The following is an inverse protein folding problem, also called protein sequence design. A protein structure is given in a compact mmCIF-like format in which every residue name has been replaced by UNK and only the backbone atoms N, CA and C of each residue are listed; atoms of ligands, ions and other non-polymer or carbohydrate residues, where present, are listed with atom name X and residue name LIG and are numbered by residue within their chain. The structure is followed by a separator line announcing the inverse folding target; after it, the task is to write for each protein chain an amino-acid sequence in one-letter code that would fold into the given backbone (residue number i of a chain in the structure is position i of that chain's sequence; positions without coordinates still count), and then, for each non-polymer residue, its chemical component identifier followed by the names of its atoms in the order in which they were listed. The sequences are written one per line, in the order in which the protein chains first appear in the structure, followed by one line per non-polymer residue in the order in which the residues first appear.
data_IF_769703897158
#
_entry.id   IF_769703897158
#
_cell.length_a   1.000
_cell.length_b   1.000
_cell.length_c   1.000
_cell.angle_alpha   90.00
_cell.angle_beta   90.00
_cell.angle_gamma   90.00
#
_symmetry.space_group_name_H-M   'P 1'
#
loop_
_entity.id
_entity.type
_entity.pdbx_description
1 polymer ?
#
# COMPACT_ATOMS: atom_id res chain seq x y z
N UNK A 1 -26.65 30.52 -2.33
CA UNK A 1 -26.10 30.07 -1.15
C UNK A 1 -26.76 29.28 -0.09
N UNK A 2 -27.63 29.43 0.44
CA UNK A 2 -28.64 28.98 1.59
C UNK A 2 -29.54 27.88 0.73
N UNK A 3 -29.43 27.71 -0.07
CA UNK A 3 -30.61 26.73 -1.25
C UNK A 3 -29.46 25.49 -1.40
N UNK A 4 -28.14 25.86 -1.37
CA UNK A 4 -27.30 24.70 -1.44
C UNK A 4 -26.69 24.44 -0.32
N UNK A 5 -26.68 24.74 0.94
CA UNK A 5 -26.46 24.32 2.14
C UNK A 5 -27.64 23.30 2.68
N UNK A 6 -28.78 23.46 2.21
CA UNK A 6 -30.33 22.74 3.02
C UNK A 6 -30.11 21.23 2.02
N UNK A 7 -29.87 21.24 1.07
CA UNK A 7 -29.51 20.69 -0.22
C UNK A 7 -28.68 19.20 0.44
N UNK A 8 -27.64 19.72 0.43
CA UNK A 8 -26.45 19.16 1.20
C UNK A 8 -26.17 18.40 2.20
N UNK A 9 -26.75 19.18 3.42
CA UNK A 9 -27.46 18.90 4.34
C UNK A 9 -28.77 17.53 4.50
N UNK A 10 -29.57 17.75 3.51
CA UNK A 10 -30.43 16.67 3.45
C UNK A 10 -29.71 15.16 2.56
N UNK A 11 -28.70 15.90 1.79
CA UNK A 11 -28.16 14.67 0.41
C UNK A 11 -27.12 13.80 2.12
N UNK A 12 -26.81 14.37 3.18
CA UNK A 12 -26.35 14.08 4.09
C UNK A 12 -26.45 13.11 5.07
N UNK A 13 -28.03 13.75 5.60
CA UNK A 13 -29.00 13.18 6.11
C UNK A 13 -29.78 11.77 5.25
N UNK A 14 -29.86 11.92 4.12
CA UNK A 14 -30.22 10.36 3.48
C UNK A 14 -29.21 9.77 3.63
N UNK A 15 -27.60 9.88 3.13
CA UNK A 15 -26.47 9.13 3.17
C UNK A 15 -26.33 8.37 4.35
N UNK A 16 -26.66 9.29 5.71
CA UNK A 16 -26.43 8.67 7.35
C UNK A 16 -28.03 7.65 7.25
N UNK A 17 -28.68 8.08 6.93
CA UNK A 17 -29.95 6.94 6.75
C UNK A 17 -29.40 5.56 6.13
N UNK A 18 -29.31 5.93 4.99
CA UNK A 18 -28.89 4.48 4.44
C UNK A 18 -27.54 3.74 4.98
N UNK A 19 -26.89 4.90 5.56
CA UNK A 19 -25.42 3.94 6.44
C UNK A 19 -25.96 3.00 7.15
N UNK A 20 -27.27 3.18 8.17
CA UNK A 20 -27.46 2.90 9.35
C UNK A 20 -28.14 1.42 8.79
N UNK A 21 -28.46 1.11 7.42
CA UNK A 21 -29.46 -0.06 7.12
C UNK A 21 -28.03 -1.13 6.82
N UNK A 22 -27.18 -0.44 6.78
CA UNK A 22 -25.62 -1.42 6.55
C UNK A 22 -25.22 -1.60 7.99
N UNK A 23 -25.35 -1.01 9.12
CA UNK A 23 -24.36 -1.52 9.77
C UNK A 23 -24.78 -2.55 10.96
N UNK A 24 -23.96 -3.44 10.83
CA UNK A 24 -24.40 -5.28 11.44
C UNK A 24 -24.64 -5.10 12.73
N UNK A 25 -24.83 -6.03 13.53
CA UNK A 25 -26.37 -6.16 14.97
C UNK A 25 -24.98 -5.73 16.02
N UNK A 26 -23.64 -5.94 15.73
CA UNK A 26 -22.55 -5.59 17.10
C UNK A 26 -21.97 -4.16 16.65
N UNK A 27 -22.34 -3.32 15.76
CA UNK A 27 -22.34 -2.03 15.46
C UNK A 27 -21.16 -2.00 13.92
N UNK A 28 -20.74 -2.84 14.08
CA UNK A 28 -19.42 -2.47 12.96
C UNK A 28 -19.90 -2.40 11.52
N UNK A 29 -19.58 -1.29 10.60
CA UNK A 29 -19.82 -1.62 9.14
C UNK A 29 -19.40 -2.38 8.27
N UNK A 30 -20.42 -3.92 7.74
CA UNK A 30 -19.46 -4.80 7.18
C UNK A 30 -18.91 -3.99 5.55
N UNK A 31 -18.11 -3.43 5.31
CA UNK A 31 -17.56 -3.03 4.09
C UNK A 31 -15.80 -3.77 3.78
N UNK A 32 -16.23 -4.32 2.98
CA UNK A 32 -15.55 -5.26 2.56
C UNK A 32 -14.05 -3.96 2.12
N UNK A 33 -13.16 -3.12 2.17
CA UNK A 33 -11.63 -3.14 1.78
C UNK A 33 -10.60 -3.70 1.51
N UNK A 34 -11.21 -4.52 0.34
CA UNK A 34 -10.20 -4.96 -0.15
C UNK A 34 -9.78 -4.33 -1.57
N UNK A 35 -8.31 -4.81 -2.05
CA UNK A 35 -7.62 -4.05 -2.87
C UNK A 35 -6.14 -3.67 -3.14
N UNK A 36 -5.87 -2.94 -1.73
CA UNK A 36 -4.67 -2.95 -2.07
C UNK A 36 -3.35 -3.83 -1.83
N UNK A 37 -1.91 -3.96 -2.70
CA UNK A 37 -1.41 -5.04 -2.24
C UNK A 37 -0.14 -4.66 -1.69
N UNK A 38 -0.11 -3.72 -1.05
CA UNK A 38 1.11 -3.08 -0.69
C UNK A 38 0.88 -2.52 0.86
N UNK A 39 -0.07 -2.97 2.00
CA UNK A 39 -0.77 -2.63 3.15
C UNK A 39 -0.29 -4.08 3.92
N UNK A 40 -0.19 -5.34 2.99
CA UNK A 40 -0.01 -6.50 4.04
C UNK A 40 1.77 -6.87 3.81
N UNK A 41 2.36 -6.57 2.91
CA UNK A 41 3.78 -6.20 3.11
C UNK A 41 4.62 -5.21 3.81
N UNK A 42 3.74 -4.62 4.20
CA UNK A 42 4.48 -3.12 5.16
C UNK A 42 3.81 -4.53 6.50
N UNK A 43 2.96 -4.46 7.02
CA UNK A 43 2.59 -5.29 8.32
C UNK A 43 3.48 -6.69 8.31
N UNK A 44 3.76 -7.31 7.50
CA UNK A 44 4.65 -8.68 7.26
C UNK A 44 6.11 -8.06 7.55
N UNK A 45 6.60 -7.54 7.08
CA UNK A 45 8.01 -6.77 6.66
C UNK A 45 8.22 -5.98 8.21
N UNK A 46 7.45 -4.82 8.54
CA UNK A 46 7.24 -4.51 10.32
C UNK A 46 7.38 -6.00 11.18
N UNK A 47 6.28 -6.71 11.27
CA UNK A 47 6.39 -8.06 12.37
C UNK A 47 7.92 -8.68 12.17
N UNK A 48 8.21 -8.83 11.04
CA UNK A 48 9.69 -9.74 10.50
C UNK A 48 10.89 -9.18 11.45
N UNK A 49 11.02 -7.50 11.20
CA UNK A 49 12.10 -6.96 11.36
C UNK A 49 12.20 -6.34 12.97
N UNK A 50 10.91 -6.25 13.52
CA UNK A 50 10.62 -6.21 14.97
C UNK A 50 10.35 -6.85 15.66
N UNK A 51 10.65 -8.83 15.24
CA UNK A 51 11.25 -10.38 15.67
C UNK A 51 9.42 -10.58 16.18
N UNK A 52 8.34 -10.01 15.71
CA UNK A 52 7.21 -9.96 16.31
C UNK A 52 6.77 -11.59 15.72
N UNK A 53 6.36 -12.24 16.33
CA UNK A 53 6.14 -13.97 15.88
C UNK A 53 5.19 -13.77 14.83
N UNK A 54 4.94 -14.27 13.64
CA UNK A 54 3.75 -14.50 12.59
C UNK A 54 3.08 -15.93 12.84
N UNK A 55 2.00 -15.79 13.16
CA UNK A 55 1.20 -17.21 13.76
C UNK A 55 1.12 -18.02 12.22
N UNK A 56 1.43 -19.71 12.69
CA UNK A 56 1.63 -20.30 11.27
C UNK A 56 0.05 -19.87 10.98
N UNK A 57 -1.07 -20.33 11.36
CA UNK A 57 -2.00 -20.16 10.57
C UNK A 57 -2.12 -18.65 9.70
N UNK A 58 -1.74 -17.62 9.98
CA UNK A 58 -1.60 -16.74 9.25
C UNK A 58 -0.66 -16.63 7.82
N UNK A 59 0.83 -17.75 8.14
CA UNK A 59 1.76 -17.75 6.98
C UNK A 59 0.78 -18.80 5.91
N UNK A 60 0.20 -19.50 6.40
CA UNK A 60 -0.71 -20.67 5.06
C UNK A 60 -1.65 -19.23 4.53
N UNK A 61 -2.37 -18.56 5.31
CA UNK A 61 -3.89 -17.60 4.51
C UNK A 61 -2.80 -16.69 3.71
N UNK A 62 -1.97 -16.54 4.20
CA UNK A 62 -0.87 -14.98 3.77
C UNK A 62 -0.81 -15.60 2.05
N UNK A 63 0.12 -16.60 2.00
CA UNK A 63 0.26 -17.64 1.11
C UNK A 63 -0.41 -17.79 0.10
N UNK A 64 -1.67 -18.58 0.72
CA UNK A 64 -3.06 -18.52 -0.26
C UNK A 64 -3.54 -17.74 -0.76
N UNK A 65 -3.79 -16.43 0.09
CA UNK A 65 -4.37 -14.92 -0.51
C UNK A 65 -3.58 -14.68 -1.58
N UNK A 66 -2.30 -14.46 -1.31
CA UNK A 66 -1.51 -14.12 -2.40
C UNK A 66 -1.36 -15.14 -3.67
N UNK A 67 -1.13 -16.31 -3.70
CA UNK A 67 -1.49 -17.41 -4.79
C UNK A 67 -2.57 -16.56 -5.50
N UNK A 68 -4.03 -16.35 -4.77
CA UNK A 68 -4.91 -16.52 -5.48
C UNK A 68 -5.07 -14.92 -5.95
N UNK A 69 -4.55 -13.83 -5.75
CA UNK A 69 -4.51 -11.92 -6.24
C UNK A 69 -3.20 -12.22 -7.07
N UNK A 70 -2.50 -13.42 -7.67
CA UNK A 70 -1.61 -12.85 -8.65
C UNK A 70 -2.43 -12.66 -9.61
N UNK A 71 -1.85 -12.09 -10.71
CA UNK A 71 -1.57 -11.43 -11.96
C UNK A 71 -1.87 -13.04 -12.57
N UNK A 72 -2.85 -12.91 -13.55
CA UNK A 72 -2.82 -14.48 -14.19
C UNK A 72 -1.90 -15.31 -15.37
N UNK A 73 -1.77 -13.60 -16.20
CA UNK A 73 -0.72 -14.23 -17.38
C UNK A 73 0.72 -13.75 -17.04
N UNK A 74 1.63 -13.14 -15.68
CA UNK A 74 2.60 -13.06 -15.33
C UNK A 74 2.99 -13.24 -14.37
N UNK A 75 1.77 -13.81 -13.28
CA UNK A 75 2.06 -14.23 -11.98
C UNK A 75 3.02 -13.01 -10.97
N UNK A 76 2.87 -11.76 -11.13
CA UNK A 76 3.38 -10.99 -10.26
C UNK A 76 2.26 -10.54 -9.52
N UNK A 77 1.94 -9.00 -8.82
CA UNK A 77 1.36 -8.64 -8.55
C UNK A 77 1.20 -6.88 -8.59
N UNK A 78 -0.37 -5.98 -9.04
CA UNK A 78 -0.34 -5.37 -8.92
C UNK A 78 -0.18 -3.84 -7.96
N UNK A 79 -0.28 -2.91 -7.69
CA UNK A 79 -0.81 -2.27 -6.58
C UNK A 79 -2.30 -2.49 -6.02
N UNK A 80 -2.99 -2.60 -6.70
CA UNK A 80 -4.52 -3.07 -6.16
C UNK A 80 -4.83 -4.93 -7.08
N UNK A 81 -5.66 -5.17 -6.18
CA UNK A 81 -6.08 -6.73 -6.84
C UNK A 81 -6.53 -6.93 -8.55
N UNK A 82 -6.95 -5.66 -8.86
CA UNK A 82 -7.29 -5.34 -10.32
C UNK A 82 -6.67 -4.97 -10.96
N UNK A 83 -4.88 -4.21 -11.17
CA UNK A 83 -3.88 -3.35 -11.47
C UNK A 83 -3.03 -5.09 -12.32
N UNK A 84 -2.73 -3.98 -13.24
CA UNK A 84 -0.91 -4.92 -14.02
C UNK A 84 -0.36 -5.01 -13.15
N UNK A 85 0.56 -5.87 -13.07
CA UNK A 85 1.96 -6.00 -12.20
C UNK A 85 3.21 -5.17 -12.59
N UNK A 86 3.08 -4.70 -11.11
CA UNK A 86 4.20 -3.49 -11.30
C UNK A 86 5.63 -3.74 -10.19
N UNK A 87 6.22 -3.50 -10.65
CA UNK A 87 7.63 -3.70 -9.89
C UNK A 87 7.62 -3.42 -8.17
N UNK A 88 6.89 -2.31 -7.79
CA UNK A 88 6.86 -2.27 -6.57
C UNK A 88 5.69 -3.76 -5.81
N UNK A 89 4.72 -3.60 -6.20
CA UNK A 89 3.38 -4.50 -6.34
C UNK A 89 4.21 -6.33 -5.99
N UNK A 90 5.00 -6.68 -6.85
CA UNK A 90 5.74 -7.91 -7.37
C UNK A 90 6.58 -7.73 -6.34
N UNK A 91 7.41 -7.26 -5.92
CA UNK A 91 9.13 -7.30 -5.33
C UNK A 91 8.44 -7.31 -3.63
N UNK A 92 7.28 -6.42 -3.38
CA UNK A 92 7.38 -6.52 -1.71
C UNK A 92 5.99 -7.66 -1.72
N UNK A 93 5.49 -8.30 -2.45
CA UNK A 93 4.47 -9.22 -2.54
C UNK A 93 5.45 -10.70 -2.19
N UNK A 94 6.69 -10.56 -2.84
CA UNK A 94 7.51 -11.76 -3.40
C UNK A 94 8.18 -11.87 -2.11
N UNK A 95 8.48 -10.83 -1.73
CA UNK A 95 9.37 -10.38 -0.28
C UNK A 95 8.63 -11.15 1.24
N UNK A 96 7.04 -10.92 1.42
CA UNK A 96 5.88 -11.34 2.11
C UNK A 96 6.23 -12.90 2.00
N UNK A 97 5.87 -13.92 0.40
CA UNK A 97 6.32 -15.02 0.54
C UNK A 97 7.59 -15.67 1.03
N UNK A 98 8.61 -15.27 1.00
CA UNK A 98 9.80 -15.66 1.84
C UNK A 98 9.89 -15.64 2.83
N UNK A 99 9.01 -14.48 3.53
CA UNK A 99 9.17 -14.53 4.87
C UNK A 99 8.32 -15.06 5.70
N UNK A 100 7.29 -15.67 4.52
CA UNK A 100 6.20 -16.74 5.41
C UNK A 100 6.41 -18.00 5.20
N UNK A 101 7.91 -18.20 4.38
CA UNK A 101 8.47 -19.20 4.18
C UNK A 101 8.26 -20.18 2.97
N UNK A 102 7.65 -19.59 1.80
CA UNK A 102 7.20 -20.44 0.93
C UNK A 102 9.02 -19.93 0.07
N UNK A 103 9.32 -21.50 -0.29
CA UNK A 103 10.76 -21.39 -0.63
C UNK A 103 11.02 -20.91 -2.23
N UNK A 104 11.78 -20.91 -2.28
CA UNK A 104 12.62 -19.92 -3.61
C UNK A 104 12.39 -20.23 -5.30
N UNK A 105 12.13 -21.74 -5.69
CA UNK A 105 12.34 -22.45 -6.61
C UNK A 105 10.27 -22.95 -6.56
N UNK A 106 9.63 -22.75 -5.44
CA UNK A 106 8.55 -22.63 -6.24
C UNK A 106 7.95 -22.04 -7.04
N UNK A 107 6.94 -22.78 -7.75
CA UNK A 107 6.98 -22.06 -9.51
C UNK A 107 6.27 -20.56 -9.50
N UNK A 108 5.52 -20.46 -8.59
CA UNK A 108 4.69 -18.90 -7.77
C UNK A 108 6.23 -18.05 -7.97
N UNK A 109 7.15 -18.10 -7.64
CA UNK A 109 8.68 -17.48 -6.62
C UNK A 109 9.39 -17.12 -7.94
N UNK A 110 8.95 -18.02 -8.62
CA UNK A 110 9.70 -18.29 -10.28
C UNK A 110 9.06 -17.29 -11.14
N UNK A 111 7.80 -17.67 -11.27
CA UNK A 111 7.07 -16.90 -12.27
C UNK A 111 7.53 -15.28 -11.78
N UNK A 112 6.98 -15.11 -10.55
CA UNK A 112 7.19 -13.71 -9.33
C UNK A 112 8.74 -12.83 -9.79
N UNK A 113 9.93 -13.67 -9.84
CA UNK A 113 11.16 -13.13 -10.22
C UNK A 113 11.32 -12.87 -11.71
N UNK A 114 10.59 -13.76 -12.71
CA UNK A 114 10.76 -13.48 -14.13
C UNK A 114 10.23 -12.48 -14.50
N UNK A 115 9.04 -12.10 -13.91
CA UNK A 115 7.83 -10.90 -14.17
C UNK A 115 8.46 -10.17 -13.51
N UNK A 116 9.42 -9.90 -12.28
CA UNK A 116 10.56 -8.50 -11.55
C UNK A 116 11.10 -8.34 -12.53
N UNK A 117 12.11 -9.16 -13.30
CA UNK A 117 12.95 -9.00 -14.24
C UNK A 117 12.91 -8.34 -15.27
N UNK A 118 11.69 -8.83 -15.94
CA UNK A 118 11.22 -8.10 -16.85
C UNK A 118 10.47 -6.55 -16.98
N UNK A 119 10.48 -6.30 -15.54
CA UNK A 119 9.30 -5.16 -15.05
C UNK A 119 10.77 -3.86 -14.78
N UNK A 120 11.89 -4.24 -14.63
CA UNK A 120 12.93 -3.67 -14.43
C UNK A 120 14.01 -3.98 -13.13
N UNK A 121 13.79 -4.99 -12.46
CA UNK A 121 13.90 -5.45 -11.07
C UNK A 121 14.17 -4.58 -10.21
N UNK A 122 14.50 -5.01 -8.84
CA UNK A 122 14.40 -4.08 -7.76
C UNK A 122 14.93 -2.54 -7.86
N UNK A 123 15.84 -2.23 -8.72
CA UNK A 123 16.05 -1.19 -9.06
C UNK A 123 15.46 -0.30 -9.45
N UNK A 124 13.80 -0.43 -10.13
CA UNK A 124 13.28 -0.15 -10.83
C UNK A 124 12.39 0.29 -9.44
N UNK A 125 12.41 0.12 -8.58
CA UNK A 125 11.78 0.57 -6.99
C UNK A 125 11.15 1.90 -6.95
N UNK A 126 10.52 2.20 -6.92
CA UNK A 126 10.31 3.48 -6.23
C UNK A 126 10.27 3.99 -4.56
N UNK A 127 11.14 4.74 -3.95
CA UNK A 127 11.77 4.81 -2.77
C UNK A 127 10.99 4.29 -1.26
N UNK A 128 10.68 4.13 -1.42
CA UNK A 128 9.48 3.25 -0.19
C UNK A 128 9.48 2.06 -0.84
N UNK A 129 9.46 1.34 -2.11
CA UNK A 129 9.84 -0.44 -2.16
C UNK A 129 11.46 -0.21 -1.69
N UNK A 130 12.28 0.53 -1.50
CA UNK A 130 13.79 0.46 -1.68
C UNK A 130 13.88 0.46 -0.39
N UNK A 131 13.39 1.52 0.80
CA UNK A 131 13.29 1.96 1.95
C UNK A 131 13.21 0.28 2.78
N UNK A 132 11.87 -0.50 2.15
CA UNK A 132 11.89 -1.66 2.94
C UNK A 132 12.58 -2.68 2.79
N UNK A 133 13.18 -2.76 1.60
CA UNK A 133 14.36 -3.61 0.99
C UNK A 133 15.63 -2.98 2.02
N UNK A 134 16.25 -2.53 2.13
CA UNK A 134 17.15 -1.99 3.18
C UNK A 134 17.04 -2.21 4.11
N UNK A 135 15.79 -1.72 4.74
CA UNK A 135 15.84 -2.40 6.09
C UNK A 135 15.77 -4.11 6.35
N UNK A 136 15.29 -4.73 5.24
CA UNK A 136 15.30 -6.04 5.29
C UNK A 136 16.91 -6.40 4.98
N UNK A 137 17.77 -5.37 4.76
CA UNK A 137 19.20 -5.97 4.58
C UNK A 137 19.52 -6.62 3.05
N UNK A 138 18.44 -6.53 1.99
CA UNK A 138 18.66 -6.82 0.98
C UNK A 138 19.18 -5.31 0.02
N UNK A 139 19.08 -4.33 0.61
CA UNK A 139 19.19 -3.23 -0.64
C UNK A 139 20.25 -2.51 -0.23
N UNK A 140 21.02 -1.94 -0.88
CA UNK A 140 22.11 -1.09 -0.58
C UNK A 140 21.20 0.48 0.03
N UNK A 141 21.56 0.75 1.09
CA UNK A 141 21.58 2.48 1.94
C UNK A 141 21.52 3.76 1.10
N UNK A 142 22.40 3.33 0.26
CA UNK A 142 23.18 4.17 -0.43
C UNK A 142 22.31 4.29 -1.70
N UNK A 143 21.63 3.62 -2.01
CA UNK A 143 20.38 3.38 -3.05
C UNK A 143 18.86 4.20 -2.82
N UNK A 144 18.80 4.33 -1.38
CA UNK A 144 17.35 4.93 -1.00
C UNK A 144 17.96 6.54 -0.91
N UNK A 145 17.32 7.64 -1.33
CA UNK A 145 17.74 8.60 -1.55
C UNK A 145 16.19 9.02 -0.32
N UNK A 146 16.61 9.93 0.74
CA UNK A 146 15.52 10.45 1.62
C UNK A 146 14.90 12.00 0.69
N UNK A 147 14.43 12.35 1.03
CA UNK A 147 13.94 13.59 0.64
C UNK A 147 14.74 14.51 2.25
N UNK A 148 15.50 15.61 1.47
CA UNK A 148 15.85 16.38 2.82
C UNK A 148 15.10 17.14 3.09
N UNK A 149 15.24 17.10 5.02
CA UNK A 149 14.15 17.92 5.62
C UNK A 149 14.21 19.43 5.74
N UNK A 150 15.19 20.14 5.24
CA UNK A 150 16.03 20.95 4.96
C UNK A 150 14.81 21.88 4.26
N UNK A 151 14.26 20.98 3.70
CA UNK A 151 12.92 21.75 2.29
C UNK A 151 11.67 21.88 2.81
N UNK A 152 11.32 21.94 4.31
CA UNK A 152 10.66 22.01 4.75
C UNK A 152 10.81 23.47 5.47
N UNK A 153 12.06 23.97 5.73
CA UNK A 153 12.19 25.29 6.23
C UNK A 153 12.29 26.44 4.82
N UNK A 154 12.20 25.71 3.43
CA UNK A 154 12.26 26.74 2.60
C UNK A 154 10.71 27.73 2.72
N UNK A 155 10.98 29.39 2.39
CA UNK A 155 9.61 30.13 2.64
C UNK A 155 8.88 29.52 1.53
N UNK A 156 7.59 29.98 1.88
CA UNK A 156 6.31 29.20 1.44
C UNK A 156 6.42 29.49 -0.50
N UNK A 157 7.07 30.47 -0.66
CA UNK A 157 6.87 31.28 -1.95
C UNK A 157 7.70 30.29 -3.11
N UNK A 158 8.70 29.67 -2.47
CA UNK A 158 9.67 28.70 -3.28
C UNK A 158 8.59 27.89 -4.34
N UNK A 159 9.08 27.48 -5.44
CA UNK A 159 8.35 26.50 -6.15
C UNK A 159 8.63 25.38 -6.16
N UNK A 160 9.63 25.00 -5.33
CA UNK A 160 9.69 23.59 -4.67
C UNK A 160 9.56 23.30 -3.21
N UNK A 161 9.04 24.54 -2.60
CA UNK A 161 8.42 24.09 -1.57
C UNK A 161 7.34 22.63 -1.19
N UNK A 162 7.53 22.11 -0.22
CA UNK A 162 6.69 20.56 0.05
C UNK A 162 5.31 20.93 0.00
N UNK A 163 4.89 22.24 0.22
CA UNK A 163 3.23 22.48 0.37
C UNK A 163 2.66 22.28 -0.97
N UNK A 164 3.43 22.78 -2.14
CA UNK A 164 3.06 22.34 -3.89
C UNK A 164 3.40 21.07 -4.48
N UNK A 165 3.56 20.13 -3.14
CA UNK A 165 3.67 18.71 -3.78
C UNK A 165 2.36 17.91 -3.60
N UNK A 166 2.01 16.39 -4.03
CA UNK A 166 1.12 16.20 -4.10
C UNK A 166 0.96 15.77 -2.11
N UNK A 167 -0.40 16.02 -1.94
CA UNK A 167 -1.24 15.86 -0.30
C UNK A 167 -0.89 14.97 0.07
N UNK A 168 0.17 13.65 -0.15
CA UNK A 168 0.71 12.36 0.42
C UNK A 168 1.62 12.95 1.53
N UNK A 169 2.88 14.06 1.39
CA UNK A 169 3.49 14.50 1.33
C UNK A 169 3.60 15.45 3.10
N UNK A 170 2.47 16.17 2.42
CA UNK A 170 2.80 17.30 3.55
C UNK A 170 0.93 17.23 5.04
N UNK A 171 0.18 16.51 4.37
CA UNK A 171 -0.85 16.46 4.92
C UNK A 171 -1.34 14.72 5.35
N UNK A 172 -1.55 15.04 6.56
CA UNK A 172 -1.38 13.15 7.14
C UNK A 172 -3.26 13.37 7.03
N UNK A 173 -3.86 14.51 6.59
CA UNK A 173 -5.42 15.02 7.49
C UNK A 173 -6.26 15.28 5.94
N UNK A 174 -6.05 14.65 4.94
CA UNK A 174 -7.15 14.70 3.81
C UNK A 174 -8.96 15.16 4.46
N UNK A 175 -8.76 15.27 5.71
CA UNK A 175 -10.36 15.68 5.42
C UNK A 175 -10.17 17.61 5.63
N UNK A 176 -9.22 18.18 5.79
CA UNK A 176 -9.28 19.48 6.05
C UNK A 176 -9.39 19.86 4.56
N UNK A 177 -8.62 19.14 3.30
CA UNK A 177 -8.90 19.70 1.97
C UNK A 177 -10.37 19.57 1.35
N UNK A 178 -11.23 19.17 2.03
CA UNK A 178 -12.72 18.83 1.90
C UNK A 178 -13.42 20.14 2.05
N UNK A 179 -13.16 20.91 2.80
CA UNK A 179 -13.65 22.11 3.03
C UNK A 179 -13.39 23.46 2.32
N UNK A 180 -12.71 23.29 1.09
CA UNK A 180 -12.85 24.13 0.09
C UNK A 180 -13.28 24.58 -1.11
#
# INVERSE_FOLDING_TARGET
RQMCIRDRLEAAQRGLAFYRHLQADDGHFPGEYGGPMFLLPGLIIGMYVTQTPIPAAWRVEIARYLWHRRHPDDGGWGIHIEGHSTVFGTALNYVVLRIVGVPPDHPMMVQARTTLWRLGGATGLPSWGKLWLALLNVYDWEGVHPIPPELWLLPDAVPIHPWRWCCLLYTSDAADDLLC
#
